data_IF_144561845317
#
_entry.id   IF_144561845317
#
_cell.length_a   1.000
_cell.length_b   1.000
_cell.length_c   1.000
_cell.angle_alpha   90.00
_cell.angle_beta   90.00
_cell.angle_gamma   90.00
#
_symmetry.space_group_name_H-M   'P 1'
#
loop_
_entity.id
_entity.type
_entity.pdbx_description
1 polymer ?
#
# COMPACT_ATOMS: atom_id res chain seq x y z
N UNK A 1 -0.36 -1.81 9.41
CA UNK A 1 -1.81 -1.24 9.31
C UNK A 1 -1.44 -0.24 9.82
N UNK A 2 -2.60 0.89 9.64
CA UNK A 2 -2.77 2.30 10.39
C UNK A 2 -4.49 2.76 10.61
N UNK A 3 -4.70 3.86 11.63
CA UNK A 3 -6.07 4.12 11.33
C UNK A 3 -6.74 5.20 10.25
N UNK A 4 -8.05 4.70 10.18
CA UNK A 4 -8.57 5.77 8.70
C UNK A 4 -9.14 7.16 9.64
N UNK A 5 -8.73 7.23 10.77
CA UNK A 5 -9.74 8.41 11.38
C UNK A 5 -11.22 8.32 11.81
N UNK A 6 -11.76 7.59 11.31
CA UNK A 6 -13.07 7.53 10.93
C UNK A 6 -13.84 5.88 11.76
N UNK A 7 -12.89 4.84 12.21
CA UNK A 7 -13.39 4.01 13.15
C UNK A 7 -12.91 2.75 12.41
N UNK A 8 -12.39 2.96 11.11
CA UNK A 8 -11.87 1.58 10.24
C UNK A 8 -10.54 1.42 10.48
N UNK A 9 -10.01 0.86 9.77
CA UNK A 9 -8.44 0.73 9.44
C UNK A 9 -7.85 0.62 7.77
N UNK A 10 -6.30 0.99 7.53
CA UNK A 10 -6.65 1.05 6.26
C UNK A 10 -4.82 -0.41 6.19
N UNK A 11 -5.00 -1.42 5.58
CA UNK A 11 -3.92 -2.53 5.45
C UNK A 11 -3.25 -2.70 4.35
N UNK A 12 -2.29 -2.13 4.28
CA UNK A 12 -1.14 -3.07 3.14
C UNK A 12 -0.93 -4.16 3.27
N UNK A 13 -0.32 -4.86 2.17
CA UNK A 13 -0.02 -6.53 2.02
C UNK A 13 0.68 -6.70 0.56
N UNK A 14 1.63 -7.55 0.69
CA UNK A 14 2.29 -7.37 -0.54
C UNK A 14 1.86 -8.58 -0.77
N UNK A 15 1.32 -8.85 -2.04
CA UNK A 15 0.56 -10.41 -2.76
C UNK A 15 2.42 -10.99 -2.75
N UNK A 16 2.41 -11.84 -2.48
CA UNK A 16 3.51 -12.99 -2.41
C UNK A 16 3.75 -14.08 -3.39
N UNK A 17 2.90 -14.34 -4.37
CA UNK A 17 2.51 -15.20 -5.47
C UNK A 17 3.63 -14.49 -6.69
N UNK A 18 3.50 -13.60 -7.00
CA UNK A 18 4.23 -12.90 -8.30
C UNK A 18 5.01 -12.02 -7.78
N UNK A 19 5.21 -11.30 -6.79
CA UNK A 19 6.50 -10.52 -7.12
C UNK A 19 6.15 -8.99 -6.94
N UNK A 20 5.23 -8.21 -7.39
CA UNK A 20 5.31 -7.12 -7.44
C UNK A 20 3.79 -6.09 -7.04
N UNK A 21 3.04 -6.94 -6.83
CA UNK A 21 1.60 -5.94 -6.28
C UNK A 21 1.72 -5.91 -4.64
N UNK A 22 1.70 -4.52 -4.87
CA UNK A 22 1.01 -4.35 -3.65
C UNK A 22 -0.62 -3.94 -3.33
N UNK A 23 -1.18 -4.47 -2.37
CA UNK A 23 -2.54 -4.53 -1.98
C UNK A 23 -2.84 -3.64 -1.09
N UNK A 24 -4.11 -2.54 -1.04
CA UNK A 24 -4.62 -2.06 -0.09
C UNK A 24 -5.96 -1.84 0.19
N UNK A 25 -6.37 -2.18 1.32
CA UNK A 25 -7.87 -2.61 1.51
C UNK A 25 -8.45 -1.85 2.90
N UNK A 26 -9.58 -1.08 2.73
CA UNK A 26 -9.98 -0.32 3.88
C UNK A 26 -11.12 -1.34 4.41
N UNK A 27 -10.74 -1.27 5.57
CA UNK A 27 -11.95 -1.69 6.71
C UNK A 27 -12.82 -0.87 7.41
N UNK A 28 -14.02 -0.70 7.20
CA UNK A 28 -14.70 0.14 8.20
C UNK A 28 -14.74 -0.33 9.41
N UNK A 29 -15.74 0.50 10.24
CA UNK A 29 -16.38 -0.19 11.73
C UNK A 29 -17.43 -1.41 12.02
N UNK A 30 -17.55 -1.28 10.95
CA UNK A 30 -19.05 -2.55 11.26
C UNK A 30 -18.00 -3.73 10.65
N UNK A 31 -17.11 -3.51 9.62
CA UNK A 31 -16.72 -5.10 9.50
C UNK A 31 -16.62 -4.69 7.71
N UNK A 32 -17.07 -4.07 7.23
CA UNK A 32 -17.03 -4.09 5.64
C UNK A 32 -16.30 -3.18 4.87
N UNK A 33 -16.29 -3.07 3.68
CA UNK A 33 -15.02 -2.87 3.19
C UNK A 33 -15.45 -1.96 1.98
N UNK A 34 -14.81 -0.56 1.92
CA UNK A 34 -15.52 0.44 1.27
C UNK A 34 -15.08 1.08 -0.20
N UNK A 35 -13.73 0.04 0.29
CA UNK A 35 -13.40 -0.21 -1.30
C UNK A 35 -13.34 -0.98 -2.12
N UNK A 36 -14.32 -2.17 -1.74
CA UNK A 36 -14.92 -3.53 -2.46
C UNK A 36 -13.50 -4.27 -1.89
N UNK A 37 -14.15 -5.81 -1.58
CA UNK A 37 -13.34 -6.73 -1.57
C UNK A 37 -12.03 -6.60 -1.60
N UNK A 38 -11.56 -6.62 -3.07
CA UNK A 38 -10.17 -6.75 -3.65
C UNK A 38 -9.50 -5.58 -3.13
N UNK A 39 -10.03 -4.22 -2.85
CA UNK A 39 -9.52 -3.10 -2.66
C UNK A 39 -8.69 -2.15 -3.46
N UNK A 40 -7.65 -2.06 -3.54
CA UNK A 40 -6.65 -1.10 -4.63
C UNK A 40 -5.51 -1.46 -4.65
N UNK A 41 -5.00 -1.91 -5.78
CA UNK A 41 -3.96 -2.95 -6.18
C UNK A 41 -3.03 -1.88 -6.71
N UNK A 42 -1.47 -2.08 -6.93
CA UNK A 42 -0.94 -1.52 -7.55
C UNK A 42 0.17 -2.13 -7.85
N UNK A 43 0.77 -2.06 -9.24
CA UNK A 43 2.08 -3.03 -9.21
C UNK A 43 3.16 -2.03 -9.27
N UNK A 44 4.11 -2.53 -8.80
CA UNK A 44 5.64 -2.03 -8.61
C UNK A 44 6.42 -3.18 -8.65
N UNK A 45 7.32 -2.20 -9.78
CA UNK A 45 8.57 -3.24 -10.30
C UNK A 45 9.75 -3.27 -9.41
N UNK A 46 10.54 -4.24 -9.62
CA UNK A 46 11.57 -3.92 -8.11
C UNK A 46 11.64 -4.04 -6.95
N UNK A 47 9.92 -3.74 -6.52
CA UNK A 47 9.57 -4.14 -4.68
C UNK A 47 10.56 -4.70 -3.80
N UNK A 48 10.74 -3.97 -2.82
CA UNK A 48 11.60 -4.90 -1.53
C UNK A 48 11.07 -5.20 -0.84
N UNK A 49 10.53 -6.92 -0.65
CA UNK A 49 9.44 -7.16 0.59
C UNK A 49 10.27 -6.99 1.59
N UNK A 50 9.08 -6.54 2.93
CA UNK A 50 9.07 -6.30 4.29
C UNK A 50 9.45 -4.56 4.47
N UNK A 51 9.42 -3.59 3.17
CA UNK A 51 9.40 -2.06 3.00
C UNK A 51 8.35 -1.47 3.43
N UNK A 52 6.95 -2.02 3.15
CA UNK A 52 6.08 -1.24 3.25
C UNK A 52 5.93 -0.41 4.83
N UNK A 53 5.85 1.04 5.06
CA UNK A 53 5.36 1.82 5.68
C UNK A 53 4.10 2.42 5.04
N UNK A 54 3.24 2.35 6.24
CA UNK A 54 2.07 3.31 7.01
C UNK A 54 1.81 4.73 7.04
N UNK A 55 1.24 5.67 6.63
CA UNK A 55 0.74 6.55 7.51
C UNK A 55 -0.47 6.90 6.78
N UNK A 56 -1.47 7.00 8.23
CA UNK A 56 -3.00 7.85 7.60
C UNK A 56 -2.69 9.32 7.02
N UNK A 57 -3.55 9.73 6.13
CA UNK A 57 -3.53 10.81 5.94
C UNK A 57 -4.49 11.77 6.16
N UNK A 58 -5.72 11.80 7.54
CA UNK A 58 -6.17 12.48 8.43
C UNK A 58 -7.75 12.65 7.89
N UNK A 59 -7.49 12.64 6.29
CA UNK A 59 -8.73 12.75 5.41
C UNK A 59 -9.06 11.23 5.41
N UNK A 60 -9.04 10.04 5.77
CA UNK A 60 -9.52 8.96 5.67
C UNK A 60 -9.34 7.97 4.66
N UNK A 61 -8.17 8.35 3.90
CA UNK A 61 -7.20 8.16 2.96
C UNK A 61 -5.87 7.64 4.00
N UNK A 62 -4.75 6.95 3.22
CA UNK A 62 -3.24 6.66 3.33
C UNK A 62 -2.13 7.09 2.50
N UNK A 63 -0.86 7.67 2.79
CA UNK A 63 0.32 7.27 2.11
C UNK A 63 0.98 6.16 2.75
N UNK A 64 0.95 5.14 1.08
CA UNK A 64 2.51 4.07 1.25
C UNK A 64 3.16 4.63 1.28
N UNK A 65 4.20 4.25 1.96
CA UNK A 65 6.24 4.53 1.32
C UNK A 65 6.79 2.92 1.37
N UNK A 66 7.58 2.83 0.23
CA UNK A 66 8.14 1.31 0.43
C UNK A 66 9.42 1.54 -0.66
N UNK A 67 10.39 0.62 -0.30
CA UNK A 67 11.88 0.34 -0.77
C UNK A 67 11.25 0.21 -2.58
N UNK A 68 11.49 0.40 -3.26
CA UNK A 68 12.14 -0.19 -4.91
C UNK A 68 13.68 0.02 -5.44
N UNK A 69 13.82 -1.09 -6.25
CA UNK A 69 15.17 -0.88 -6.90
C UNK A 69 14.78 -0.70 -8.35
N UNK A 70 15.80 0.03 -8.89
CA UNK A 70 15.56 0.30 -10.53
C UNK A 70 17.04 0.53 -10.98
N UNK A 71 16.96 0.46 -12.40
CA UNK A 71 18.09 0.20 -13.13
C UNK A 71 18.38 -1.22 -13.14
N UNK A 72 19.38 -1.41 -14.51
CA UNK A 72 19.66 -2.74 -14.92
C UNK A 72 20.77 -3.55 -13.98
N UNK A 73 20.56 -4.88 -14.25
CA UNK A 73 21.22 -5.94 -13.35
C UNK A 73 22.89 -5.13 -13.33
N UNK A 74 23.27 -5.30 -11.97
CA UNK A 74 24.63 -4.31 -11.52
C UNK A 74 24.46 -2.94 -11.50
N UNK A 75 23.78 -2.50 -11.84
CA UNK A 75 23.64 -1.11 -11.41
C UNK A 75 22.46 -0.53 -10.68
N UNK A 76 21.90 -1.48 -9.78
CA UNK A 76 20.51 -1.13 -9.15
C UNK A 76 21.08 -0.56 -7.89
N UNK A 77 19.88 0.90 -7.93
CA UNK A 77 19.95 1.85 -6.71
C UNK A 77 18.75 1.17 -5.77
N UNK A 78 18.74 1.54 -4.85
CA UNK A 78 17.51 1.45 -3.84
C UNK A 78 16.85 2.73 -4.05
N UNK A 79 15.74 2.98 -4.36
CA UNK A 79 14.67 4.25 -4.01
C UNK A 79 13.71 4.01 -3.06
N UNK A 80 13.31 5.50 -2.71
CA UNK A 80 12.20 5.06 -2.10
C UNK A 80 10.91 6.00 -2.93
N UNK A 81 10.04 5.27 -2.43
CA UNK A 81 8.78 5.31 -3.68
C UNK A 81 7.55 5.83 -2.46
N UNK A 82 6.30 6.43 -2.75
CA UNK A 82 5.44 7.19 -1.84
C UNK A 82 4.30 6.96 -3.08
N UNK A 83 2.94 6.19 -2.52
CA UNK A 83 1.22 6.34 -3.01
C UNK A 83 0.92 6.76 -2.01
N UNK A 84 -0.04 8.23 -2.40
CA UNK A 84 -1.51 8.43 -1.89
C UNK A 84 -2.62 7.57 -2.29
N UNK A 85 -3.32 7.00 -1.62
CA UNK A 85 -4.95 6.28 -1.97
C UNK A 85 -6.25 7.03 -1.14
N UNK A 86 -6.93 7.67 -1.44
CA UNK A 86 -7.46 8.72 -1.24
C UNK A 86 -8.66 7.94 -0.14
N UNK A 87 -10.24 8.52 0.14
CA UNK A 87 -11.01 7.69 0.39
C UNK A 87 -11.90 7.02 -0.78
N UNK A 88 -11.67 7.06 -1.70
CA UNK A 88 -12.17 6.62 -2.94
C UNK A 88 -11.42 5.34 -3.36
N UNK A 89 -10.11 5.09 -3.16
CA UNK A 89 -9.62 4.47 -3.68
C UNK A 89 -8.18 4.62 -4.58
#
# INVERSE_FOLDING_TARGET
MVSDNVGGAIIATDNSYNERTLLVTKLDSDGGFPWGEDGVSFYVDGYRANSLQLVSDSDGGAIIAWQGRTGEPGERVTCVYTQKVNTEG
#
